data_IF_430578027120
#
_entry.id   IF_430578027120
#
_cell.length_a   1.000
_cell.length_b   1.000
_cell.length_c   1.000
_cell.angle_alpha   90.00
_cell.angle_beta   90.00
_cell.angle_gamma   90.00
#
_symmetry.space_group_name_H-M   'P 1'
#
loop_
_entity.id
_entity.type
_entity.pdbx_description
1 polymer ?
#
# COMPACT_ATOMS: atom_id res chain seq x y z
N UNK A 1 -19.44 17.20 14.67
CA UNK A 1 -19.98 16.00 14.41
C UNK A 1 -19.07 14.70 14.12
N UNK A 2 -19.06 13.48 14.67
CA UNK A 2 -18.04 12.54 14.34
C UNK A 2 -18.19 12.12 13.05
N UNK A 3 -17.35 12.24 12.03
CA UNK A 3 -17.41 11.59 10.51
C UNK A 3 -17.14 10.39 10.76
N UNK A 4 -18.08 9.72 10.44
CA UNK A 4 -17.53 7.53 9.95
C UNK A 4 -16.07 7.52 9.16
N UNK A 5 -15.33 6.62 9.28
CA UNK A 5 -14.31 6.40 8.43
C UNK A 5 -15.09 6.31 6.91
N UNK A 6 -15.56 5.40 6.62
CA UNK A 6 -16.36 5.53 5.32
C UNK A 6 -16.78 6.54 5.11
N UNK A 7 -16.91 7.52 5.51
CA UNK A 7 -17.77 9.01 4.75
C UNK A 7 -16.54 9.58 4.59
N UNK A 8 -15.38 9.64 5.26
CA UNK A 8 -14.05 10.07 5.65
C UNK A 8 -13.25 10.11 3.70
N UNK A 9 -13.70 8.45 3.95
CA UNK A 9 -12.94 7.80 3.07
C UNK A 9 -13.51 8.13 1.26
N UNK A 10 -14.71 7.85 1.68
CA UNK A 10 -15.31 8.45 -0.03
C UNK A 10 -14.93 9.64 -0.23
N UNK A 11 -15.34 10.39 0.52
CA UNK A 11 -14.54 11.87 0.65
C UNK A 11 -13.59 12.07 0.24
N UNK A 12 -12.43 11.87 0.28
CA UNK A 12 -11.22 11.50 -0.29
C UNK A 12 -11.01 11.35 -1.48
N UNK A 13 -11.82 9.99 -1.67
CA UNK A 13 -11.83 9.44 -3.03
C UNK A 13 -12.94 10.26 -4.03
N UNK A 14 -13.24 11.17 -3.90
CA UNK A 14 -14.54 11.98 -4.59
C UNK A 14 -13.50 13.38 -4.72
N UNK A 15 -12.64 13.57 -3.90
CA UNK A 15 -12.05 14.78 -4.06
C UNK A 15 -11.27 14.34 -5.23
N UNK A 16 -10.39 13.50 -5.07
CA UNK A 16 -9.64 12.97 -6.09
C UNK A 16 -9.91 12.95 -7.45
N UNK A 17 -10.94 12.34 -7.88
CA UNK A 17 -11.67 12.25 -9.08
C UNK A 17 -12.19 13.52 -9.22
N UNK A 18 -12.67 14.47 -8.51
CA UNK A 18 -13.18 16.52 -9.23
C UNK A 18 -11.59 16.80 -9.35
N UNK A 19 -10.37 16.41 -8.86
CA UNK A 19 -9.39 17.35 -9.06
C UNK A 19 -8.90 16.89 -10.48
N UNK A 20 -8.95 15.33 -10.84
CA UNK A 20 -8.87 14.70 -12.25
C UNK A 20 -9.93 15.33 -13.37
N UNK A 21 -10.96 15.56 -12.78
CA UNK A 21 -11.81 16.03 -13.70
C UNK A 21 -11.32 16.81 -14.65
N UNK A 22 -12.17 16.98 -16.20
CA UNK A 22 -12.05 17.99 -17.08
C UNK A 22 -12.22 19.35 -16.97
N UNK A 23 -12.72 19.79 -15.65
CA UNK A 23 -13.13 21.35 -14.93
C UNK A 23 -11.84 20.99 -13.64
N UNK A 24 -11.48 20.56 -13.21
CA UNK A 24 -10.36 20.05 -12.51
C UNK A 24 -9.03 21.25 -12.36
N UNK A 25 -7.78 20.27 -11.64
CA UNK A 25 -6.66 20.85 -11.32
C UNK A 25 -6.09 20.32 -12.65
N UNK A 26 -5.81 21.71 -13.84
CA UNK A 26 -4.52 21.26 -14.14
C UNK A 26 -3.08 20.22 -13.73
N UNK A 27 -2.91 20.45 -12.89
CA UNK A 27 -1.38 19.83 -12.21
C UNK A 27 -1.68 18.05 -11.86
N UNK A 28 -2.93 17.83 -11.44
CA UNK A 28 -3.40 16.86 -11.20
C UNK A 28 -3.43 16.01 -12.41
N UNK A 29 -4.06 16.75 -13.15
CA UNK A 29 -4.68 16.04 -14.62
C UNK A 29 -3.37 15.96 -15.79
N UNK A 30 -2.50 16.47 -15.34
CA UNK A 30 -1.16 15.97 -16.12
C UNK A 30 -0.27 14.81 -15.35
N UNK A 31 -0.69 14.44 -14.49
CA UNK A 31 -0.14 13.18 -12.90
C UNK A 31 -0.20 11.80 -14.12
N UNK A 32 0.51 11.21 -14.00
CA UNK A 32 1.31 9.70 -14.42
C UNK A 32 1.60 8.83 -13.48
N UNK A 33 1.10 7.38 -13.58
CA UNK A 33 2.12 6.38 -12.75
C UNK A 33 3.53 6.78 -12.73
N UNK A 34 4.03 7.16 -13.88
CA UNK A 34 5.58 7.53 -13.73
C UNK A 34 6.17 8.74 -12.68
N UNK A 35 4.99 9.47 -13.37
CA UNK A 35 5.27 11.12 -12.31
C UNK A 35 5.11 10.86 -10.47
N UNK A 36 4.00 10.25 -10.33
CA UNK A 36 3.83 9.88 -8.57
C UNK A 36 5.43 9.07 -8.18
N UNK A 37 5.90 8.55 -8.88
CA UNK A 37 6.88 7.56 -7.90
C UNK A 37 7.78 8.62 -7.10
N UNK A 38 8.50 9.50 -7.26
CA UNK A 38 8.95 10.54 -6.64
C UNK A 38 8.43 10.92 -5.51
N UNK A 39 7.22 10.52 -5.56
CA UNK A 39 6.22 11.65 -4.91
C UNK A 39 6.10 10.54 -3.99
N UNK A 40 5.76 9.23 -3.98
CA UNK A 40 5.47 7.76 -3.12
C UNK A 40 6.43 7.68 -2.03
N UNK A 41 8.23 8.22 -2.93
CA UNK A 41 9.29 7.70 -2.08
C UNK A 41 9.21 8.63 -1.17
N UNK A 42 9.28 9.98 -1.45
CA UNK A 42 9.12 11.24 -0.75
C UNK A 42 8.39 11.28 0.51
N UNK A 43 6.80 10.50 0.34
CA UNK A 43 5.99 11.03 1.75
C UNK A 43 6.14 9.74 2.43
N UNK A 44 6.48 8.68 1.35
CA UNK A 44 7.09 7.22 2.66
C UNK A 44 8.63 7.76 3.31
N UNK A 45 9.59 8.55 3.18
CA UNK A 45 10.23 9.35 3.86
C UNK A 45 10.08 9.93 4.72
N UNK A 46 9.12 10.86 4.74
CA UNK A 46 8.63 11.99 5.40
C UNK A 46 7.70 11.19 6.58
N UNK A 47 7.08 10.62 6.32
CA UNK A 47 6.64 9.75 7.31
C UNK A 47 7.30 8.74 8.38
N UNK A 48 8.54 8.28 7.79
CA UNK A 48 9.88 7.73 8.48
C UNK A 48 10.67 8.81 9.57
N UNK A 49 10.50 9.68 8.88
CA UNK A 49 11.23 10.94 9.97
C UNK A 49 10.36 11.16 10.54
N UNK A 50 8.80 11.62 10.45
CA UNK A 50 7.92 12.16 11.36
C UNK A 50 8.01 10.85 12.62
N UNK A 51 8.13 9.51 12.05
CA UNK A 51 8.11 9.00 13.53
C UNK A 51 8.97 8.58 13.94
N UNK A 52 10.59 8.74 13.45
CA UNK A 52 11.65 8.72 14.31
C UNK A 52 11.77 9.78 15.01
N UNK A 53 11.53 10.82 14.60
CA UNK A 53 11.14 12.07 15.59
C UNK A 53 10.07 12.22 16.34
N UNK A 54 9.13 10.92 16.57
CA UNK A 54 7.88 11.00 17.37
C UNK A 54 7.11 12.47 17.49
N UNK A 55 7.12 12.52 16.34
CA UNK A 55 5.99 14.12 16.13
C UNK A 55 5.05 13.35 15.94
N UNK A 56 3.61 13.77 16.41
CA UNK A 56 2.37 12.86 16.41
C UNK A 56 1.52 13.42 15.49
N UNK A 57 1.90 15.36 15.11
CA UNK A 57 0.93 15.68 14.25
C UNK A 57 1.54 15.64 12.80
N UNK A 58 3.26 15.40 12.86
CA UNK A 58 3.28 15.42 11.18
C UNK A 58 3.41 13.40 10.86
N UNK A 59 3.30 12.77 11.76
CA UNK A 59 2.76 11.14 11.51
C UNK A 59 1.92 11.41 10.73
N UNK A 60 0.10 12.43 11.47
CA UNK A 60 -0.71 12.51 10.89
C UNK A 60 -0.97 12.95 9.47
N UNK A 61 0.03 14.33 9.22
CA UNK A 61 -0.20 14.80 8.05
C UNK A 61 0.65 13.47 6.85
N UNK A 62 1.84 12.81 6.98
CA UNK A 62 2.63 12.50 6.15
C UNK A 62 1.67 11.22 6.16
N UNK A 63 0.78 10.55 7.37
CA UNK A 63 -0.14 9.01 6.82
C UNK A 63 -1.18 9.46 5.61
N UNK A 64 -1.54 10.95 6.38
CA UNK A 64 -2.32 11.68 4.75
C UNK A 64 -1.94 11.51 3.58
N UNK A 65 -0.82 12.03 3.46
CA UNK A 65 -0.12 12.64 2.21
C UNK A 65 0.34 11.11 1.08
N UNK A 66 0.69 9.96 2.13
CA UNK A 66 1.19 8.76 1.78
C UNK A 66 -0.21 7.99 1.14
N UNK A 67 -1.50 8.37 1.47
CA UNK A 67 -2.20 7.80 1.54
C UNK A 67 -3.12 8.39 0.28
N UNK A 68 -2.82 9.92 0.46
CA UNK A 68 -3.41 10.48 -1.18
C UNK A 68 -2.84 9.77 -2.50
N UNK A 69 -1.75 9.43 -2.39
CA UNK A 69 -0.52 8.72 -3.28
C UNK A 69 -0.86 7.31 -3.86
N UNK A 70 -1.77 7.00 -3.03
CA UNK A 70 -2.53 5.49 -2.87
C UNK A 70 -3.92 5.60 -3.93
N UNK A 71 -4.57 6.34 -3.30
CA UNK A 71 -5.98 7.17 -3.93
C UNK A 71 -5.54 7.33 -5.22
N UNK A 72 -4.72 8.14 -5.26
CA UNK A 72 -4.43 8.98 -6.50
C UNK A 72 -3.98 7.76 -7.94
N UNK A 73 -3.01 6.87 -7.40
CA UNK A 73 -2.60 5.70 -8.52
C UNK A 73 -3.79 4.69 -8.76
N UNK A 74 -4.73 4.69 -7.64
CA UNK A 74 -6.03 4.11 -7.95
C UNK A 74 -7.20 4.70 -8.74
N UNK A 75 -6.99 6.59 -8.67
CA UNK A 75 -7.77 6.85 -9.72
C UNK A 75 -7.43 6.75 -11.07
N UNK A 76 -6.14 7.01 -11.35
CA UNK A 76 -5.55 7.01 -12.54
C UNK A 76 -5.83 5.43 -12.97
N UNK A 77 -5.55 4.31 -12.11
CA UNK A 77 -5.56 2.99 -12.54
C UNK A 77 -7.54 2.92 -13.36
N UNK A 78 -8.14 3.64 -12.55
CA UNK A 78 -9.78 3.20 -12.97
C UNK A 78 -9.88 4.50 -14.18
N UNK A 79 -9.56 4.93 -14.42
CA UNK A 79 -9.59 5.79 -15.66
C UNK A 79 -9.16 5.58 -16.86
N UNK A 80 -7.73 4.30 -16.84
CA UNK A 80 -7.42 3.54 -17.92
C UNK A 80 -8.23 2.18 -17.66
N UNK A 81 -9.08 1.81 -16.93
CA UNK A 81 -10.24 0.51 -16.70
C UNK A 81 -9.50 -0.39 -16.49
N UNK A 82 -8.05 -0.37 -15.60
CA UNK A 82 -7.41 -1.41 -14.96
C UNK A 82 -7.73 -1.82 -13.50
N UNK A 83 -8.20 -1.15 -12.41
CA UNK A 83 -8.76 -1.84 -11.20
C UNK A 83 -8.70 -0.10 -10.89
N UNK A 84 -10.07 -0.21 -9.46
CA UNK A 84 -10.06 0.86 -8.54
C UNK A 84 -9.87 1.04 -7.50
N UNK A 85 -10.06 1.88 -6.41
CA UNK A 85 -9.23 2.11 -5.15
C UNK A 85 -9.89 0.86 -4.25
N UNK A 86 -11.31 0.52 -4.81
CA UNK A 86 -12.19 -1.04 -3.80
C UNK A 86 -11.21 -2.34 -4.32
N UNK A 87 -11.41 -2.37 -5.35
CA UNK A 87 -9.89 -3.78 -5.89
C UNK A 87 -8.78 -3.52 -4.73
N UNK A 88 -8.27 -2.52 -4.66
CA UNK A 88 -6.75 -2.72 -3.79
C UNK A 88 -7.51 -2.43 -2.12
N UNK A 89 -8.53 -2.23 -2.12
CA UNK A 89 -8.70 -2.53 -0.41
C UNK A 89 -9.22 -4.05 -0.46
N UNK A 90 -10.39 -4.85 -1.45
CA UNK A 90 -10.25 -5.75 -1.12
C UNK A 90 -9.26 -6.91 -1.36
N UNK A 91 -8.19 -6.44 -2.17
CA UNK A 91 -7.30 -7.35 -2.07
C UNK A 91 -5.86 -7.52 -1.15
N UNK A 92 -6.41 -6.40 -0.44
CA UNK A 92 -5.42 -6.68 1.14
C UNK A 92 -6.12 -6.82 2.28
N UNK A 93 -7.40 -6.79 2.11
CA UNK A 93 -8.20 -7.12 3.15
C UNK A 93 -8.59 -8.89 2.93
N UNK A 94 -8.45 -9.63 1.67
CA UNK A 94 -8.69 -10.81 1.45
C UNK A 94 -7.04 -11.55 1.87
N UNK A 95 -5.75 -10.55 1.56
CA UNK A 95 -4.39 -11.13 1.87
C UNK A 95 -4.41 -11.11 2.92
N UNK A 96 -5.07 -10.45 4.30
CA UNK A 96 -4.82 -10.20 5.31
C UNK A 96 -5.15 -11.55 6.07
N UNK A 97 -6.78 -11.15 5.64
CA UNK A 97 -7.63 -12.60 6.29
C UNK A 97 -6.84 -14.03 6.03
N UNK A 98 -6.15 -14.27 5.15
CA UNK A 98 -5.77 -15.69 4.45
C UNK A 98 -4.28 -15.74 5.42
N UNK A 99 -3.65 -14.70 5.25
CA UNK A 99 -2.27 -14.87 5.85
C UNK A 99 -2.27 -14.97 7.69
N UNK A 100 -3.51 -14.46 8.35
CA UNK A 100 -3.75 -14.35 9.46
C UNK A 100 -4.60 -15.38 9.98
N UNK A 101 -4.30 -16.59 9.87
CA UNK A 101 -5.50 -18.11 9.94
C UNK A 101 -5.27 -18.48 11.41
N UNK A 102 -4.77 -17.97 12.43
CA UNK A 102 -4.79 -17.71 13.63
C UNK A 102 -5.96 -16.37 14.61
N UNK A 103 -6.04 -15.87 13.62
CA UNK A 103 -7.17 -14.68 14.23
C UNK A 103 -8.30 -14.64 13.47
N UNK A 104 -8.83 -15.12 12.12
CA UNK A 104 -9.52 -15.03 11.46
C UNK A 104 -9.68 -17.03 11.13
N UNK A 105 -9.25 -17.64 11.36
CA UNK A 105 -9.48 -18.96 11.37
C UNK A 105 -9.16 -20.03 12.30
N UNK A 106 -8.61 -21.02 12.53
CA UNK A 106 -8.77 -21.71 13.95
C UNK A 106 -7.52 -22.38 13.58
N UNK A 107 -5.90 -22.20 13.14
CA UNK A 107 -4.92 -22.40 13.44
C UNK A 107 -4.40 -21.92 15.16
N UNK A 108 -3.49 -22.77 15.83
CA UNK A 108 -3.25 -22.00 16.88
C UNK A 108 -1.76 -22.10 16.44
N UNK A 109 -1.17 -20.12 17.44
CA UNK A 109 -0.15 -20.42 17.62
C UNK A 109 0.62 -20.27 18.93
N UNK A 110 1.74 -20.33 19.19
CA UNK A 110 2.54 -20.07 20.68
C UNK A 110 2.87 -18.59 20.78
N UNK A 111 3.32 -18.27 19.92
CA UNK A 111 3.69 -16.74 20.21
C UNK A 111 4.03 -16.23 18.75
N UNK A 112 5.09 -14.84 18.82
CA UNK A 112 5.28 -14.24 17.20
C UNK A 112 6.21 -14.93 16.25
N UNK A 113 7.04 -16.05 16.83
CA UNK A 113 7.86 -16.88 15.73
C UNK A 113 7.21 -18.15 15.07
N UNK A 114 5.61 -18.90 15.49
CA UNK A 114 5.02 -19.58 14.48
C UNK A 114 4.44 -18.62 13.58
N UNK A 115 3.74 -17.26 14.08
CA UNK A 115 3.31 -16.46 13.21
C UNK A 115 3.93 -16.41 12.33
N UNK A 116 5.08 -15.90 12.00
CA UNK A 116 5.91 -15.78 11.19
C UNK A 116 6.66 -16.51 10.37
N UNK A 117 6.36 -18.04 10.72
CA UNK A 117 6.67 -19.11 9.88
C UNK A 117 5.59 -19.58 8.95
N UNK A 118 4.21 -19.71 9.72
CA UNK A 118 2.97 -19.54 9.26
C UNK A 118 3.09 -18.88 7.74
N UNK A 119 3.00 -17.73 8.33
CA UNK A 119 3.16 -16.48 7.14
C UNK A 119 3.65 -16.32 6.27
N UNK A 120 5.25 -17.30 5.90
CA UNK A 120 5.99 -17.49 5.12
C UNK A 120 5.52 -18.64 4.17
N UNK A 121 4.98 -19.39 5.12
CA UNK A 121 4.92 -21.13 4.21
C UNK A 121 3.54 -20.51 3.42
N UNK A 122 2.69 -19.47 3.62
CA UNK A 122 1.25 -19.41 3.17
C UNK A 122 1.85 -18.42 1.77
N UNK A 123 2.82 -17.17 2.03
CA UNK A 123 3.77 -16.69 1.11
C UNK A 123 3.95 -17.51 0.19
N UNK A 124 4.95 -18.41 0.56
CA UNK A 124 5.03 -19.35 -0.67
C UNK A 124 4.16 -20.27 -1.39
N UNK A 125 3.57 -20.91 -0.74
CA UNK A 125 2.33 -21.41 -1.68
C UNK A 125 1.52 -19.83 -2.31
N UNK A 126 1.56 -19.58 -2.06
CA UNK A 126 0.70 -17.97 -2.95
C UNK A 126 1.52 -17.75 -4.11
N UNK A 127 3.26 -17.99 -4.15
CA UNK A 127 3.76 -17.67 -5.19
C UNK A 127 4.28 -18.57 -6.33
N UNK A 128 4.21 -20.37 -5.67
CA UNK A 128 4.17 -21.50 -6.37
C UNK A 128 2.57 -21.22 -7.31
N UNK A 129 1.37 -20.74 -6.64
CA UNK A 129 0.10 -20.45 -7.40
C UNK A 129 0.25 -19.21 -8.77
N UNK A 130 0.60 -18.35 -8.35
CA UNK A 130 1.41 -17.56 -9.14
C UNK A 130 1.87 -17.96 -10.73
N UNK A 131 2.61 -18.75 -10.60
CA UNK A 131 3.81 -19.26 -11.47
C UNK A 131 4.96 -18.08 -11.55
N UNK A 132 5.22 -17.48 -10.52
CA UNK A 132 5.98 -16.55 -10.63
C UNK A 132 7.38 -17.57 -10.40
N UNK A 133 8.21 -17.81 -11.70
CA UNK A 133 9.51 -18.19 -11.76
C UNK A 133 10.88 -17.78 -11.50
N UNK A 134 11.07 -16.66 -10.57
CA UNK A 134 11.92 -16.18 -10.15
C UNK A 134 12.57 -16.75 -9.08
N UNK A 135 13.52 -17.86 -9.22
CA UNK A 135 14.60 -18.36 -8.82
C UNK A 135 15.54 -17.51 -7.93
N UNK A 136 15.82 -16.55 -8.44
CA UNK A 136 16.85 -15.88 -7.33
C UNK A 136 16.43 -15.12 -5.95
N UNK A 137 17.79 -15.73 -4.95
CA UNK A 137 17.76 -14.99 -3.96
C UNK A 137 17.10 -13.85 -3.64
N UNK A 138 16.97 -12.78 -4.79
CA UNK A 138 16.31 -11.43 -5.03
C UNK A 138 15.37 -11.52 -5.46
N UNK A 139 14.33 -12.70 -5.76
CA UNK A 139 12.97 -12.87 -5.91
C UNK A 139 12.29 -12.18 -4.64
N UNK A 140 11.46 -10.58 -5.66
CA UNK A 140 10.63 -10.08 -4.55
C UNK A 140 11.09 -9.17 -3.83
N UNK A 141 12.43 -8.57 -3.62
CA UNK A 141 13.18 -7.09 -3.80
C UNK A 141 12.91 -6.53 -4.64
N UNK A 142 12.72 -5.30 -4.26
CA UNK A 142 12.11 -4.31 -5.42
C UNK A 142 13.42 -3.75 -6.02
N UNK A 143 13.48 -3.47 -7.34
CA UNK A 143 14.70 -3.11 -8.07
C UNK A 143 15.07 -1.75 -7.52
N UNK A 144 14.01 -0.66 -7.12
CA UNK A 144 14.13 1.07 -7.02
C UNK A 144 14.11 0.82 -5.05
N UNK A 145 14.59 -0.33 -4.62
CA UNK A 145 14.84 -0.15 -3.34
C UNK A 145 16.20 0.35 -3.17
N UNK A 146 17.02 1.17 -1.98
CA UNK A 146 17.73 1.47 -1.38
C UNK A 146 19.15 0.36 -1.31
N UNK A 147 20.30 0.41 -1.93
CA UNK A 147 21.20 -0.69 -1.67
C UNK A 147 21.12 -1.00 -0.05
N UNK A 148 21.45 -0.70 0.68
CA UNK A 148 21.58 -1.00 1.97
C UNK A 148 20.06 -1.52 2.66
N UNK A 149 19.30 -1.54 2.66
CA UNK A 149 17.48 -1.62 2.51
C UNK A 149 17.33 -3.22 1.53
N UNK A 150 18.01 -3.12 0.89
CA UNK A 150 18.42 -4.25 -0.09
C UNK A 150 19.24 -5.82 0.34
N UNK A 151 20.48 -4.86 0.76
CA UNK A 151 21.00 -5.84 1.77
C UNK A 151 20.66 -5.73 2.71
N UNK A 152 19.77 -5.18 4.15
CA UNK A 152 18.99 -5.92 5.29
C UNK A 152 17.78 -7.01 4.77
N UNK A 153 17.24 -7.57 3.78
CA UNK A 153 16.53 -8.46 3.11
C UNK A 153 17.44 -9.41 2.46
N UNK A 154 18.18 -9.61 2.30
CA UNK A 154 18.81 -11.03 2.40
C UNK A 154 19.27 -11.73 2.88
#
# INVERSE_FOLDING_TARGET
MNTSVDVAFDRLVHIMAQLRSPEGCPWDREQSFESLRSHIVEEAYELVDAITNKNVDDIKEESGDLLLQIVFISQLAQEEGFFDIKDVISEICDKLIRRHPHVFGKTKVEGSADVLANWEKIKATEKDIQKREDTSILAGIPESLPPLLKAYRI
#
